data_IF_800586245377
#
_entry.id   IF_800586245377
#
_cell.length_a   1.000
_cell.length_b   1.000
_cell.length_c   1.000
_cell.angle_alpha   90.00
_cell.angle_beta   90.00
_cell.angle_gamma   90.00
#
_symmetry.space_group_name_H-M   'P 1'
#
loop_
_entity.id
_entity.type
_entity.pdbx_description
1 polymer ?
#
# COMPACT_ATOMS: atom_id res chain seq x y z
N UNK A 1 -4.19 14.59 8.21
CA UNK A 1 -4.35 14.03 6.94
C UNK A 1 -4.53 12.48 7.27
N UNK A 2 -6.21 12.36 7.27
CA UNK A 2 -6.94 10.95 7.03
C UNK A 2 -6.36 10.05 6.35
N UNK A 3 -6.61 8.39 6.48
CA UNK A 3 -5.96 7.69 5.58
C UNK A 3 -6.83 7.51 4.36
N UNK A 4 -7.93 7.54 4.20
CA UNK A 4 -8.86 8.05 3.02
C UNK A 4 -8.50 9.58 2.05
N UNK A 5 -7.30 10.40 2.87
CA UNK A 5 -7.48 11.77 2.30
C UNK A 5 -6.01 11.55 1.84
N UNK A 6 -5.04 10.61 2.19
CA UNK A 6 -4.08 9.75 1.69
C UNK A 6 -4.46 9.03 0.23
N UNK A 7 -5.80 8.56 0.25
CA UNK A 7 -5.49 7.86 -1.06
C UNK A 7 -6.10 9.12 -2.22
N UNK A 8 -7.16 9.80 -1.81
CA UNK A 8 -7.19 10.95 -2.93
C UNK A 8 -5.82 11.87 -3.23
N UNK A 9 -5.15 11.83 -2.68
CA UNK A 9 -3.42 11.95 -2.83
C UNK A 9 -3.22 11.10 -3.80
N UNK A 10 -3.46 9.76 -3.94
CA UNK A 10 -2.91 8.90 -5.07
C UNK A 10 -1.69 7.57 -4.49
N UNK A 11 -1.87 8.04 -2.95
CA UNK A 11 -1.07 7.18 -2.24
C UNK A 11 -1.58 5.57 -2.44
N UNK A 12 -0.81 4.65 -2.04
CA UNK A 12 -0.88 3.00 -2.03
C UNK A 12 -0.98 2.49 -0.39
N UNK A 13 -2.05 2.26 0.37
CA UNK A 13 -2.25 1.48 1.62
C UNK A 13 -2.37 0.21 1.02
N UNK A 14 -0.97 -0.26 2.10
CA UNK A 14 -0.63 -1.76 2.09
C UNK A 14 -1.35 -2.01 3.58
N UNK A 15 -2.49 -3.23 3.81
CA UNK A 15 -2.55 -3.25 5.28
C UNK A 15 -2.34 -5.05 5.14
N UNK A 16 -2.00 -5.29 6.67
CA UNK A 16 -1.80 -6.92 6.84
C UNK A 16 -2.83 -7.53 7.64
N UNK A 17 -2.93 -8.48 7.81
CA UNK A 17 -3.69 -9.06 8.96
C UNK A 17 -2.68 -9.64 10.20
N UNK A 18 -2.52 -9.22 11.14
CA UNK A 18 -1.06 -9.69 12.05
C UNK A 18 -1.50 -11.42 12.51
N UNK A 19 -2.75 -11.98 11.84
CA UNK A 19 -2.88 -13.45 13.11
C UNK A 19 -2.42 -14.38 11.63
N UNK A 20 -2.92 -13.44 10.18
CA UNK A 20 -2.70 -14.88 9.20
C UNK A 20 -1.54 -14.59 8.26
N UNK A 21 -0.70 -13.33 8.22
CA UNK A 21 0.69 -13.39 7.48
C UNK A 21 1.35 -14.09 8.44
N UNK A 22 3.04 -14.61 7.66
CA UNK A 22 4.00 -15.33 8.34
C UNK A 22 5.09 -13.91 9.01
N UNK A 23 5.23 -14.36 9.58
CA UNK A 23 6.91 -13.57 10.00
C UNK A 23 7.39 -13.06 8.50
N UNK A 24 7.86 -14.62 7.99
CA UNK A 24 8.88 -14.14 6.91
C UNK A 24 8.08 -13.00 6.05
N UNK A 25 6.62 -13.55 5.11
CA UNK A 25 5.83 -12.35 4.57
C UNK A 25 5.98 -11.30 5.08
N UNK A 26 5.74 -10.99 6.29
CA UNK A 26 5.59 -9.44 6.77
C UNK A 26 7.09 -8.84 6.85
N UNK A 27 8.18 -9.73 7.25
CA UNK A 27 9.86 -8.85 6.49
C UNK A 27 9.56 -8.26 5.23
N UNK A 28 9.05 -9.37 4.04
CA UNK A 28 9.51 -9.33 3.08
C UNK A 28 8.36 -8.37 2.11
N UNK A 29 7.74 -8.05 2.84
CA UNK A 29 6.88 -6.73 2.46
C UNK A 29 7.09 -5.56 3.17
N UNK A 30 7.59 -5.53 4.11
CA UNK A 30 8.29 -4.55 4.78
C UNK A 30 9.34 -4.17 3.96
N UNK A 31 10.69 -4.88 2.82
CA UNK A 31 11.68 -4.44 2.86
C UNK A 31 11.23 -4.20 1.13
N UNK A 32 9.95 -4.68 0.60
CA UNK A 32 9.82 -4.94 -0.81
C UNK A 32 9.61 -3.00 -0.88
N UNK A 33 8.66 -2.32 0.50
CA UNK A 33 8.20 -1.06 0.59
C UNK A 33 9.46 -0.25 0.67
N UNK A 34 10.32 -0.91 1.66
CA UNK A 34 11.59 0.28 1.81
C UNK A 34 12.28 0.31 0.89
N UNK A 35 12.58 -0.91 0.09
CA UNK A 35 13.48 -0.92 -1.41
C UNK A 35 12.96 -0.11 -2.43
N UNK A 36 11.12 0.12 -2.96
CA UNK A 36 10.68 0.64 -3.85
C UNK A 36 9.99 2.03 -4.40
N UNK A 37 10.07 2.38 -2.47
CA UNK A 37 9.50 3.94 -2.04
C UNK A 37 10.55 4.73 -1.61
N UNK A 38 10.89 5.41 -2.80
CA UNK A 38 12.32 6.52 -2.16
C UNK A 38 11.30 8.01 -1.52
N UNK A 39 10.07 7.84 -1.00
CA UNK A 39 9.58 9.31 0.17
C UNK A 39 8.82 8.74 1.41
N UNK A 40 9.88 7.88 1.86
CA UNK A 40 9.77 7.87 3.70
C UNK A 40 9.80 9.10 4.33
N UNK A 41 10.66 10.30 3.41
CA UNK A 41 10.65 11.15 4.28
C UNK A 41 9.55 12.30 3.61
N UNK A 42 8.20 12.17 3.43
CA UNK A 42 7.18 13.58 3.34
C UNK A 42 6.81 14.44 2.62
N UNK A 43 7.50 14.59 1.27
CA UNK A 43 7.79 15.27 0.23
C UNK A 43 6.89 14.73 -1.11
N UNK A 44 5.88 13.55 -1.40
CA UNK A 44 5.22 13.20 -2.40
C UNK A 44 4.16 11.70 -2.00
N UNK A 45 3.99 11.55 -3.23
CA UNK A 45 3.10 9.85 -3.21
C UNK A 45 3.46 8.74 -3.06
N UNK A 46 2.88 8.38 -1.58
CA UNK A 46 3.68 7.81 -0.64
C UNK A 46 3.24 6.14 -0.88
N UNK A 47 4.08 5.01 0.12
CA UNK A 47 3.02 3.78 0.47
C UNK A 47 3.11 3.69 1.72
N UNK A 48 1.88 3.07 2.44
CA UNK A 48 1.42 3.30 3.39
C UNK A 48 1.61 2.08 4.62
N UNK A 49 2.25 1.14 4.85
CA UNK A 49 1.64 -0.26 5.43
C UNK A 49 1.46 0.16 7.07
N UNK A 50 0.13 -1.00 7.16
CA UNK A 50 -0.08 -0.84 8.81
C UNK A 50 -0.56 -1.59 8.79
N UNK A 51 -0.57 -2.74 10.36
CA UNK A 51 -1.35 -3.63 10.62
C UNK A 51 -2.88 -3.91 10.71
N UNK A 52 -3.51 -4.37 10.17
CA UNK A 52 -5.02 -4.18 10.53
C UNK A 52 -5.70 -5.61 10.38
N UNK A 53 -6.30 -5.98 11.46
CA UNK A 53 -6.61 -7.32 12.42
C UNK A 53 -8.31 -7.68 11.61
N UNK A 54 -8.90 -6.52 11.44
CA UNK A 54 -10.30 -6.49 10.75
C UNK A 54 -9.90 -6.85 8.87
N UNK A 55 -8.99 -7.67 8.23
CA UNK A 55 -8.25 -7.80 7.07
C UNK A 55 -9.12 -9.36 6.90
N UNK A 56 -9.61 -9.61 5.91
CA UNK A 56 -10.63 -11.10 5.65
C UNK A 56 -9.19 -11.82 5.04
N UNK A 57 -8.49 -10.97 4.41
CA UNK A 57 -7.08 -11.87 4.09
C UNK A 57 -5.98 -11.34 4.64
N UNK A 58 -4.78 -12.14 3.91
CA UNK A 58 -3.31 -12.12 5.01
C UNK A 58 -2.66 -10.47 4.99
N UNK A 59 -2.82 -9.79 3.21
CA UNK A 59 -2.45 -8.99 2.61
C UNK A 59 -3.88 -7.93 1.90
N UNK A 60 -3.78 -6.86 2.32
CA UNK A 60 -4.87 -5.97 1.20
C UNK A 60 -4.36 -4.41 1.29
N UNK A 61 -4.01 -4.89 -0.54
CA UNK A 61 -3.47 -3.66 -1.35
C UNK A 61 -4.41 -2.48 -1.78
N UNK A 62 -4.38 -1.38 -1.22
CA UNK A 62 -5.72 -0.53 -1.56
C UNK A 62 -5.29 0.88 -2.42
N UNK A 63 -5.77 1.76 -3.05
CA UNK A 63 -5.62 2.68 -3.92
C UNK A 63 -7.24 3.08 -4.10
N UNK A 64 -7.13 4.95 -4.28
CA UNK A 64 -7.96 5.43 -4.69
C UNK A 64 -9.05 4.49 -5.92
N UNK A 65 -10.05 3.72 -5.46
CA UNK A 65 -11.22 3.15 -5.98
C UNK A 65 -10.64 1.90 -6.38
N UNK A 66 -9.63 1.41 -5.94
CA UNK A 66 -8.88 0.02 -6.20
C UNK A 66 -8.75 -0.85 -4.70
N UNK A 67 -9.12 -2.00 -5.10
CA UNK A 67 -8.16 -2.90 -3.69
C UNK A 67 -8.18 -4.57 -4.23
N UNK A 68 -7.35 -4.53 -3.73
CA UNK A 68 -6.63 -6.49 -4.19
C UNK A 68 -6.17 -6.66 -2.69
N UNK A 69 -6.81 -7.98 -2.80
CA UNK A 69 -6.62 -9.21 -1.45
C UNK A 69 -5.84 -10.41 -1.59
N UNK A 70 -5.03 -10.39 -0.88
CA UNK A 70 -3.86 -11.71 -1.06
C UNK A 70 -3.74 -12.45 -0.12
N UNK A 71 -3.89 -13.52 -0.08
CA UNK A 71 -3.83 -15.11 0.77
C UNK A 71 -2.77 -15.11 1.06
N UNK A 72 -1.46 -14.03 0.57
CA UNK A 72 0.19 -14.36 1.08
C UNK A 72 0.75 -13.71 0.59
N UNK A 73 2.12 -13.36 1.02
CA UNK A 73 3.06 -12.66 0.22
C UNK A 73 3.28 -12.94 -1.30
N UNK A 74 2.96 -11.98 -2.39
CA UNK A 74 3.33 -12.04 -3.77
C UNK A 74 4.30 -10.98 -4.01
N UNK A 75 5.33 -11.18 -3.71
CA UNK A 75 6.54 -9.37 -4.50
C UNK A 75 5.92 -9.31 -5.68
N UNK A 76 5.73 -9.74 -6.85
CA UNK A 76 5.11 -9.24 -8.10
C UNK A 76 3.87 -9.03 -7.85
N UNK A 77 3.06 -8.99 -7.40
CA UNK A 77 1.58 -8.57 -7.24
C UNK A 77 1.52 -7.27 -6.78
N UNK A 78 2.63 -7.29 -5.78
CA UNK A 78 2.47 -5.92 -5.13
C UNK A 78 3.25 -4.87 -5.75
N UNK A 79 4.46 -5.32 -6.16
CA UNK A 79 5.12 -4.41 -6.86
C UNK A 79 4.04 -3.38 -7.73
N UNK A 80 3.43 -4.46 -8.95
CA UNK A 80 2.22 -4.02 -10.12
C UNK A 80 1.67 -3.13 -9.52
N UNK A 81 1.08 -4.09 -8.41
CA UNK A 81 0.30 -2.84 -7.84
C UNK A 81 0.59 -1.60 -7.54
N UNK A 82 1.63 -1.38 -6.64
CA UNK A 82 1.74 -0.26 -6.42
C UNK A 82 2.33 0.96 -7.54
N UNK A 83 3.22 0.11 -8.47
CA UNK A 83 3.86 0.73 -9.52
C UNK A 83 2.49 1.31 -10.45
N UNK A 84 1.08 -0.03 -10.89
CA UNK A 84 -0.11 0.61 -11.27
C UNK A 84 -0.83 1.84 -10.69
N UNK A 85 -0.91 1.87 -9.64
CA UNK A 85 -2.08 2.64 -9.08
C UNK A 85 -1.50 3.50 -7.77
N UNK A 86 0.07 3.90 -7.58
CA UNK A 86 0.33 4.91 -6.86
C UNK A 86 0.43 6.47 -8.29
N UNK A 87 -0.11 7.44 -7.37
CA UNK A 87 -0.31 8.72 -8.33
C UNK A 87 -1.55 8.81 -8.92
N UNK A 88 -2.22 7.87 -8.81
CA UNK A 88 -3.77 7.71 -9.88
C UNK A 88 -5.02 7.70 -8.66
N UNK A 89 -5.09 8.69 -8.77
CA UNK A 89 -6.58 9.63 -7.63
C UNK A 89 -6.84 10.88 -8.43
N UNK A 90 -8.07 11.04 -7.95
CA UNK A 90 -8.86 12.56 -8.66
C UNK A 90 -7.96 13.96 -7.81
N UNK A 91 -7.53 13.76 -7.31
CA UNK A 91 -6.62 15.28 -6.62
C UNK A 91 -5.01 14.80 -7.46
N UNK A 92 -4.67 13.91 -7.76
CA UNK A 92 -3.26 13.41 -8.33
C UNK A 92 -2.20 14.23 -9.01
N UNK A 93 -3.19 15.11 -10.05
CA UNK A 93 -2.61 16.07 -10.72
C UNK A 93 -3.85 17.62 -11.17
N UNK A 94 -3.87 18.30 -9.79
CA UNK A 94 -4.04 19.73 -9.84
C UNK A 94 -3.07 20.02 -8.67
N UNK A 95 -1.70 20.60 -9.58
CA UNK A 95 -1.22 21.84 -8.84
C UNK A 95 -1.10 23.12 -10.44
N UNK A 96 -1.82 24.18 -10.17
CA UNK A 96 -1.53 25.21 -10.63
C UNK A 96 -0.10 25.70 -11.44
#
# INVERSE_FOLDING_TARGET
EDLIHNLEHGHVWISYNPNLISNGDRIALENLVLQGSPNANGGGVGVIVTPRAANDSAIALASWARLLKLDAFDATTVRSFVETNRGKAPEGFITP
#
